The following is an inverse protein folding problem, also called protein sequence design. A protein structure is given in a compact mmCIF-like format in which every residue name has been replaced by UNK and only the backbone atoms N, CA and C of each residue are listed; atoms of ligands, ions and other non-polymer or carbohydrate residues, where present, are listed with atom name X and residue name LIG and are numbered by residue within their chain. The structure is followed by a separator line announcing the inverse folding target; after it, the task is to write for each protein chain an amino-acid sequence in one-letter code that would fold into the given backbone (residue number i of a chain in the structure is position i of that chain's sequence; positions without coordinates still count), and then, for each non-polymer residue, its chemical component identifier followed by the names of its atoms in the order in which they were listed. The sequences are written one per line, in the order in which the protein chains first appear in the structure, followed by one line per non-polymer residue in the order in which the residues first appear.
data_IF_529927354250
#
_entry.id   IF_529927354250
#
_cell.length_a   1.000
_cell.length_b   1.000
_cell.length_c   1.000
_cell.angle_alpha   90.00
_cell.angle_beta   90.00
_cell.angle_gamma   90.00
#
_symmetry.space_group_name_H-M   'P 1'
#
loop_
_entity.id
_entity.type
_entity.pdbx_description
1 polymer ?
#
# COMPACT_ATOMS: atom_id res chain seq x y z
N UNK A 1 7.29 -17.09 1.38
CA UNK A 1 7.32 -17.00 2.89
C UNK A 1 6.85 -15.70 3.26
N UNK A 2 7.51 -14.50 2.75
CA UNK A 2 7.11 -12.87 2.71
C UNK A 2 5.76 -13.12 2.43
N UNK A 3 5.17 -13.20 1.59
CA UNK A 3 3.80 -12.82 1.35
C UNK A 3 2.52 -13.32 2.55
N UNK A 4 3.30 -14.83 2.97
CA UNK A 4 2.58 -15.01 4.19
C UNK A 4 2.37 -14.43 5.39
N UNK A 5 3.65 -13.61 5.80
CA UNK A 5 3.83 -12.68 7.23
C UNK A 5 3.29 -11.68 6.52
N UNK A 6 3.18 -10.84 5.60
CA UNK A 6 2.59 -9.75 5.13
C UNK A 6 1.07 -9.78 5.32
N UNK A 7 0.89 -10.74 5.00
CA UNK A 7 -0.88 -11.20 5.52
C UNK A 7 -1.11 -11.17 6.94
N UNK A 8 0.03 -11.72 7.83
CA UNK A 8 -0.24 -12.21 9.23
C UNK A 8 -0.62 -10.93 9.72
N UNK A 9 -1.60 -10.71 10.35
CA UNK A 9 -2.43 -9.70 11.25
C UNK A 9 -2.81 -9.91 12.94
N UNK A 10 -1.58 -9.67 13.17
CA UNK A 10 -1.78 -9.32 15.04
C UNK A 10 -1.90 -7.93 15.39
N UNK A 11 -3.26 -8.17 16.65
CA UNK A 11 -3.77 -6.57 16.62
C UNK A 11 -3.33 -6.95 18.57
N UNK A 12 -2.88 -5.60 18.80
CA UNK A 12 -3.00 -5.53 20.87
C UNK A 12 -1.85 -5.77 21.34
N UNK A 13 -0.63 -6.64 20.05
CA UNK A 13 0.55 -7.25 20.85
C UNK A 13 1.53 -6.88 19.96
N UNK A 14 2.95 -6.47 20.70
CA UNK A 14 4.08 -6.11 19.63
C UNK A 14 4.49 -7.78 19.21
N UNK A 15 4.91 -7.88 17.98
CA UNK A 15 5.08 -9.33 17.18
C UNK A 15 6.57 -9.24 16.66
N UNK A 16 7.40 -10.23 16.59
CA UNK A 16 8.76 -10.18 15.86
C UNK A 16 8.22 -10.08 13.87
N UNK A 17 6.92 -10.12 13.85
CA UNK A 17 7.00 -10.79 12.21
C UNK A 17 7.67 -9.77 11.00
N UNK A 18 7.99 -8.62 11.34
CA UNK A 18 8.79 -7.46 10.69
C UNK A 18 10.08 -8.03 10.65
N UNK A 19 11.10 -8.37 11.91
CA UNK A 19 12.27 -9.26 11.31
C UNK A 19 12.01 -10.23 10.97
N UNK A 20 10.88 -11.59 11.45
CA UNK A 20 11.32 -12.61 10.22
C UNK A 20 10.84 -11.93 8.84
N UNK A 21 10.43 -10.82 8.52
CA UNK A 21 9.99 -10.31 7.06
C UNK A 21 11.45 -9.99 6.38
N UNK A 22 12.13 -9.30 7.18
CA UNK A 22 14.12 -9.00 6.81
C UNK A 22 14.34 -9.99 7.01
N UNK A 23 14.85 -11.03 7.67
CA UNK A 23 15.25 -11.77 7.92
C UNK A 23 15.36 -13.18 6.25
N UNK A 24 14.04 -13.39 6.14
CA UNK A 24 13.54 -13.89 5.25
C UNK A 24 13.85 -13.30 3.77
N UNK A 25 13.90 -12.30 3.85
CA UNK A 25 14.32 -11.28 2.51
C UNK A 25 15.83 -11.09 2.32
N UNK A 26 16.59 -11.54 3.50
CA UNK A 26 17.89 -11.30 3.43
C UNK A 26 18.77 -11.79 2.69
N UNK A 27 19.74 -11.67 1.64
CA UNK A 27 20.35 -12.21 0.74
C UNK A 27 21.39 -13.70 0.96
N UNK A 28 21.80 -13.65 2.47
CA UNK A 28 22.53 -14.65 3.08
C UNK A 28 21.54 -15.41 3.49
N UNK A 29 20.36 -15.14 3.84
CA UNK A 29 18.82 -16.53 4.28
C UNK A 29 18.69 -17.22 3.17
N UNK A 30 18.33 -16.41 1.50
CA UNK A 30 18.03 -17.12 0.18
C UNK A 30 18.94 -17.79 -0.08
N UNK A 31 20.87 -18.07 0.20
CA UNK A 31 21.69 -18.00 -0.26
C UNK A 31 22.00 -20.06 0.47
N UNK A 32 21.34 -20.14 1.41
CA UNK A 32 21.10 -20.66 2.70
C UNK A 32 22.88 -20.95 3.67
N UNK A 33 23.16 -19.35 3.66
CA UNK A 33 24.57 -19.54 4.54
C UNK A 33 23.91 -19.08 6.18
N UNK A 34 22.91 -19.83 6.68
CA UNK A 34 22.51 -19.67 7.71
C UNK A 34 23.32 -20.00 9.03
N UNK A 35 24.20 -19.43 9.11
CA UNK A 35 24.91 -20.37 10.29
C UNK A 35 24.70 -19.53 11.60
N UNK A 36 24.62 -20.54 12.85
CA UNK A 36 24.34 -20.23 14.49
C UNK A 36 24.33 -19.17 14.77
N UNK A 37 25.40 -17.80 14.55
CA UNK A 37 25.94 -16.99 14.65
C UNK A 37 25.01 -15.86 13.37
N UNK A 38 24.46 -16.26 12.27
CA UNK A 38 23.85 -15.63 11.39
C UNK A 38 22.62 -13.74 11.89
N UNK A 39 22.26 -14.04 12.56
CA UNK A 39 21.48 -13.30 13.38
C UNK A 39 22.14 -12.18 14.01
N UNK A 40 23.67 -12.75 14.73
CA UNK A 40 24.62 -11.99 15.55
C UNK A 40 25.47 -10.91 14.27
N UNK A 41 25.68 -11.83 13.25
CA UNK A 41 26.44 -11.03 11.84
C UNK A 41 25.51 -9.98 11.51
N UNK A 42 24.63 -10.10 10.94
CA UNK A 42 23.59 -9.27 10.24
C UNK A 42 23.19 -7.94 11.03
N UNK A 43 22.92 -8.44 12.40
CA UNK A 43 22.14 -6.96 13.01
C UNK A 43 22.98 -6.95 14.63
N UNK A 44 24.28 -6.60 14.51
CA UNK A 44 25.15 -6.65 15.81
C UNK A 44 24.93 -5.63 16.92
N UNK A 45 24.42 -4.54 16.42
CA UNK A 45 23.61 -3.26 17.21
C UNK A 45 22.16 -3.96 17.44
N UNK A 46 21.56 -5.37 17.01
CA UNK A 46 20.28 -5.28 17.34
C UNK A 46 19.43 -4.68 15.82
N UNK A 47 18.10 -5.51 15.55
CA UNK A 47 17.23 -5.25 14.94
C UNK A 47 16.03 -3.66 15.00
N UNK A 48 16.11 -3.37 14.29
CA UNK A 48 14.87 -1.91 14.37
C UNK A 48 14.30 -2.09 13.25
N UNK A 49 13.05 -1.64 13.29
CA UNK A 49 11.53 -1.88 12.49
C UNK A 49 11.96 -0.45 11.43
N UNK A 50 12.32 0.74 12.51
CA UNK A 50 12.81 1.66 12.05
C UNK A 50 13.78 2.39 10.77
N UNK A 51 14.91 1.39 10.92
CA UNK A 51 16.25 1.72 10.45
C UNK A 51 16.11 1.24 8.93
N UNK A 52 14.98 0.64 8.35
CA UNK A 52 14.45 0.65 6.60
C UNK A 52 13.67 1.12 6.58
N UNK A 53 12.61 1.81 7.05
CA UNK A 53 11.54 2.96 6.61
C UNK A 53 12.24 3.88 5.89
N UNK A 54 12.23 3.41 4.42
CA UNK A 54 12.08 4.77 3.57
C UNK A 54 11.35 6.00 3.94
N UNK A 55 12.48 6.80 4.33
CA UNK A 55 11.88 8.51 4.40
C UNK A 55 10.98 9.42 3.30
N UNK A 56 10.92 8.75 2.56
CA UNK A 56 10.57 9.27 1.27
C UNK A 56 8.97 8.43 0.85
N UNK A 57 7.67 9.27 0.36
CA UNK A 57 6.60 8.76 0.69
C UNK A 57 6.79 7.27 -0.96
N UNK A 58 6.15 6.79 -0.93
CA UNK A 58 5.92 5.11 -1.85
C UNK A 58 5.96 6.42 -3.46
N UNK A 59 6.61 5.34 -4.18
CA UNK A 59 7.07 5.86 -5.47
C UNK A 59 5.65 5.93 -6.24
N UNK A 60 4.32 5.08 -5.43
CA UNK A 60 3.06 5.18 -6.26
C UNK A 60 2.27 6.62 -5.37
N UNK A 61 2.65 7.24 -4.79
CA UNK A 61 1.83 8.52 -4.16
C UNK A 61 2.25 9.31 -4.86
N UNK A 62 3.90 9.21 -5.15
CA UNK A 62 4.63 10.62 -5.73
C UNK A 62 3.99 10.74 -7.47
N UNK A 63 4.07 9.47 -7.99
CA UNK A 63 3.29 9.27 -9.18
C UNK A 63 1.59 9.88 -9.48
N UNK A 64 0.70 9.45 -8.31
CA UNK A 64 -0.35 10.00 -8.02
C UNK A 64 -0.17 11.58 -8.43
N UNK A 65 0.60 12.21 -7.26
CA UNK A 65 0.74 13.24 -7.60
C UNK A 65 1.29 13.97 -8.85
N UNK A 66 2.06 13.63 -9.11
CA UNK A 66 2.13 14.15 -10.46
C UNK A 66 1.53 14.26 -11.73
N UNK A 67 1.06 12.91 -11.68
CA UNK A 67 -0.79 12.78 -12.48
C UNK A 67 -1.36 13.61 -12.31
N UNK A 68 -1.73 14.02 -11.26
CA UNK A 68 -2.50 15.02 -10.72
C UNK A 68 -1.91 16.66 -11.20
N UNK A 69 -0.82 16.73 -10.69
CA UNK A 69 -0.18 18.09 -11.68
C UNK A 69 -0.10 18.28 -12.95
N UNK A 70 -0.30 17.04 -13.64
CA UNK A 70 -0.16 17.02 -15.24
C UNK A 70 -1.90 16.78 -15.64
N UNK A 71 -2.70 16.84 -14.85
CA UNK A 71 -3.74 17.23 -15.14
C UNK A 71 -4.35 15.90 -16.11
N UNK A 72 -3.91 14.61 -15.52
CA UNK A 72 -4.15 12.95 -17.03
C UNK A 72 -5.08 12.38 -16.18
N UNK A 73 -5.81 12.93 -15.61
CA UNK A 73 -7.10 12.43 -15.04
C UNK A 73 -8.54 12.58 -16.12
N UNK A 74 -8.14 14.61 -16.16
CA UNK A 74 -9.10 14.91 -17.33
C UNK A 74 -8.84 14.44 -19.15
N UNK A 75 -8.01 14.21 -19.20
CA UNK A 75 -7.46 13.15 -20.84
C UNK A 75 -8.04 12.18 -21.60
N UNK A 76 -8.76 11.62 -20.58
CA UNK A 76 -9.61 10.39 -20.99
C UNK A 76 -11.60 10.33 -20.49
N UNK A 77 -12.20 11.56 -20.75
CA UNK A 77 -12.95 12.31 -20.74
C UNK A 77 -13.53 12.54 -22.32
N UNK A 78 -13.40 12.26 -22.83
CA UNK A 78 -13.37 12.89 -24.11
C UNK A 78 -13.91 12.18 -25.27
N UNK A 79 -14.72 11.10 -25.07
CA UNK A 79 -15.49 10.01 -25.90
C UNK A 79 -16.98 9.68 -25.75
N UNK A 80 -17.85 10.54 -25.75
CA UNK A 80 -19.00 9.87 -26.00
C UNK A 80 -20.36 11.03 -26.50
N UNK A 81 -20.30 11.74 -27.46
CA UNK A 81 -21.02 12.85 -27.95
C UNK A 81 -22.34 12.23 -28.06
N UNK A 82 -23.70 13.37 -27.64
CA UNK A 82 -24.56 13.02 -27.41
C UNK A 82 -25.76 12.85 -26.15
N UNK A 83 -26.47 13.82 -25.57
CA UNK A 83 -26.83 14.98 -26.58
C UNK A 83 -27.88 15.77 -25.07
N UNK A 84 -28.21 16.79 -25.02
CA UNK A 84 -28.53 18.33 -24.34
C UNK A 84 -29.71 17.42 -23.67
N UNK A 85 -29.49 18.38 -22.30
CA UNK A 85 -30.21 18.77 -21.62
C UNK A 85 -30.05 19.18 -20.02
N UNK A 86 -30.31 20.95 -19.91
CA UNK A 86 -30.46 21.67 -18.61
C UNK A 86 -30.25 21.02 -17.33
N UNK A 87 -29.41 22.51 -16.78
CA UNK A 87 -28.98 22.61 -15.19
C UNK A 87 -29.52 22.34 -14.26
N UNK A 88 -30.22 21.00 -14.03
CA UNK A 88 -30.17 20.48 -12.68
C UNK A 88 -29.91 19.00 -12.34
N UNK A 89 -28.61 18.53 -13.06
CA UNK A 89 -27.95 17.80 -13.42
C UNK A 89 -26.64 17.10 -12.30
N UNK A 90 -26.71 16.18 -10.85
CA UNK A 90 -26.00 15.69 -10.14
C UNK A 90 -26.48 13.94 -10.61
N UNK A 91 -26.32 13.56 -11.45
CA UNK A 91 -26.76 11.51 -11.32
C UNK A 91 -25.35 11.54 -10.69
N UNK A 92 -26.10 10.27 -10.48
CA UNK A 92 -25.56 9.02 -9.05
C UNK A 92 -23.75 8.89 -9.47
N UNK A 93 -23.06 9.37 -9.09
CA UNK A 93 -21.28 9.42 -9.75
C UNK A 93 -21.37 8.06 -9.15
N UNK A 94 -20.70 7.57 -10.40
CA UNK A 94 -20.63 5.78 -10.83
C UNK A 94 -19.35 5.38 -9.88
N UNK A 95 -18.74 6.04 -9.12
CA UNK A 95 -17.77 5.51 -8.11
C UNK A 95 -18.24 5.61 -6.74
N UNK A 96 -19.46 6.45 -6.69
CA UNK A 96 -19.83 6.66 -5.50
C UNK A 96 -20.27 5.36 -4.52
N UNK A 97 -19.52 5.04 -3.01
CA UNK A 97 -19.00 3.85 -2.32
C UNK A 97 -20.57 4.01 -1.43
N UNK A 98 -21.57 5.33 -1.20
CA UNK A 98 -22.21 5.16 -0.35
C UNK A 98 -23.79 5.17 -0.77
N UNK A 99 -24.05 4.36 -2.90
CA UNK A 99 -24.86 3.83 -2.95
C UNK A 99 -25.65 2.34 -2.28
N UNK A 100 -24.00 1.70 -1.99
CA UNK A 100 -24.38 0.38 -1.51
C UNK A 100 -24.92 0.57 -0.17
N UNK A 101 -24.87 1.74 0.69
CA UNK A 101 -24.86 1.64 2.01
C UNK A 101 -26.62 2.02 2.09
N UNK A 102 -27.54 0.72 2.09
CA UNK A 102 -29.00 0.83 2.33
C UNK A 102 -28.93 0.06 4.34
N UNK A 103 -28.34 1.58 4.58
CA UNK A 103 -29.15 1.61 6.31
C UNK A 103 -28.88 2.61 7.04
N UNK A 104 -30.45 2.60 7.36
CA UNK A 104 -31.24 3.48 7.92
C UNK A 104 -30.85 3.53 9.26
N UNK A 105 -30.01 4.14 9.72
CA UNK A 105 -29.63 4.23 11.32
C UNK A 105 -31.17 5.09 11.88
N UNK A 106 -31.97 4.21 12.96
CA UNK A 106 -32.67 4.78 14.13
C UNK A 106 -32.44 6.21 14.53
#
# INVERSE_FOLDING_TARGET
MTQALSRFVVLGATTNIEFLGDVVSHPGFAAAETTTDFISRCWPEGWSADAHRESHPPAAVLLAAAAEQLFLHRSGMTSSAGDGLDEEDLGPDPYNPFLTLSRSFP
#
